data_IF_851794430544
#
_entry.id   IF_851794430544
#
_cell.length_a   1.000
_cell.length_b   1.000
_cell.length_c   1.000
_cell.angle_alpha   90.00
_cell.angle_beta   90.00
_cell.angle_gamma   90.00
#
_symmetry.space_group_name_H-M   'P 1'
#
loop_
_entity.id
_entity.type
_entity.pdbx_description
1 polymer ?
#
# COMPACT_ATOMS: atom_id res chain seq x y z
N UNK A 1 15.73 1.69 -35.71
CA UNK A 1 16.61 0.63 -35.38
C UNK A 1 17.15 0.33 -34.43
N UNK A 2 17.03 -0.79 -34.12
CA UNK A 2 17.11 -1.77 -32.72
C UNK A 2 18.84 -1.21 -32.01
N UNK A 3 18.77 -0.40 -30.62
CA UNK A 3 20.14 -0.73 -30.06
C UNK A 3 20.14 -2.33 -30.07
N UNK A 4 21.81 -2.64 -30.51
CA UNK A 4 22.72 -3.63 -30.68
C UNK A 4 22.96 -3.51 -28.83
N UNK A 5 22.87 -4.74 -28.42
CA UNK A 5 23.83 -4.94 -26.83
C UNK A 5 25.20 -4.97 -27.44
N UNK A 6 26.22 -4.28 -26.88
CA UNK A 6 27.58 -4.24 -27.12
C UNK A 6 28.18 -5.33 -26.18
N UNK A 7 29.05 -5.96 -26.42
CA UNK A 7 29.61 -7.28 -25.88
C UNK A 7 31.07 -6.30 -25.51
N UNK A 8 31.71 -5.04 -25.94
CA UNK A 8 33.27 -4.95 -25.65
C UNK A 8 32.68 -3.63 -25.20
N UNK A 9 31.32 -2.87 -24.83
CA UNK A 9 31.04 -2.09 -23.36
C UNK A 9 31.12 -2.65 -21.77
N UNK A 10 31.67 -1.60 -21.16
CA UNK A 10 31.99 -2.05 -19.83
C UNK A 10 30.60 -2.70 -19.05
N UNK A 11 29.52 -2.06 -19.37
CA UNK A 11 28.26 -2.19 -18.89
C UNK A 11 27.95 -3.35 -19.27
N UNK A 12 27.28 -4.78 -18.03
CA UNK A 12 27.12 -6.10 -17.98
C UNK A 12 25.91 -6.33 -19.15
N UNK A 13 26.03 -6.80 -19.94
CA UNK A 13 24.93 -7.11 -21.03
C UNK A 13 23.59 -7.16 -20.19
N UNK A 14 23.43 -7.72 -18.79
CA UNK A 14 22.03 -7.68 -18.29
C UNK A 14 21.07 -6.46 -18.20
N UNK A 15 22.12 -5.28 -17.47
CA UNK A 15 21.87 -3.98 -17.52
C UNK A 15 21.17 -3.25 -19.15
N UNK A 16 22.73 -3.68 -20.47
CA UNK A 16 21.94 -3.27 -21.45
C UNK A 16 20.81 -3.42 -21.80
N UNK A 17 20.50 -5.05 -21.61
CA UNK A 17 19.46 -5.49 -21.91
C UNK A 17 18.21 -4.98 -21.47
N UNK A 18 17.95 -4.54 -20.02
CA UNK A 18 16.99 -4.29 -19.02
C UNK A 18 16.64 -2.37 -19.73
N UNK A 19 18.04 -1.87 -20.05
CA UNK A 19 17.84 -0.25 -20.18
C UNK A 19 16.92 -0.30 -21.89
N UNK A 20 17.32 -1.43 -22.99
CA UNK A 20 16.45 -1.47 -24.15
C UNK A 20 15.04 -1.85 -23.86
N UNK A 21 15.16 -3.00 -22.57
CA UNK A 21 13.20 -3.06 -22.44
C UNK A 21 12.76 -2.48 -21.49
N UNK A 22 13.32 -1.36 -21.02
CA UNK A 22 12.68 0.05 -20.39
C UNK A 22 12.43 1.18 -21.39
N UNK A 23 13.37 1.26 -22.83
CA UNK A 23 12.68 1.78 -23.72
C UNK A 23 11.46 1.41 -24.32
N UNK A 24 11.81 0.00 -24.44
CA UNK A 24 10.44 -0.73 -25.23
C UNK A 24 9.18 -0.26 -24.59
N UNK A 25 9.42 -0.42 -22.99
CA UNK A 25 7.79 -0.34 -22.36
C UNK A 25 7.90 1.29 -22.30
N UNK A 26 8.52 2.16 -21.96
CA UNK A 26 8.68 3.55 -22.17
C UNK A 26 7.90 4.13 -23.39
N UNK A 27 7.86 3.80 -24.69
CA UNK A 27 8.06 3.78 -26.02
C UNK A 27 6.75 3.28 -26.42
N UNK A 28 6.22 2.61 -25.20
CA UNK A 28 5.08 2.06 -25.47
C UNK A 28 5.27 0.21 -26.61
N UNK A 29 6.10 0.18 -27.32
CA UNK A 29 6.23 -1.23 -28.08
C UNK A 29 6.05 -1.94 -27.06
N UNK A 30 6.21 -1.97 -25.54
CA UNK A 30 5.55 -2.98 -24.60
C UNK A 30 4.51 -2.65 -23.68
N UNK A 31 3.25 -2.33 -24.47
CA UNK A 31 1.96 -1.89 -23.45
C UNK A 31 1.86 -2.11 -22.54
N UNK A 32 1.81 -1.39 -21.40
CA UNK A 32 1.49 -1.45 -19.83
C UNK A 32 -0.05 -2.72 -19.96
N UNK A 33 -0.12 -3.91 -19.40
CA UNK A 33 -0.90 -4.61 -18.85
C UNK A 33 -1.03 -5.67 -19.77
N UNK A 34 0.16 -5.84 -20.93
CA UNK A 34 0.33 -6.84 -21.99
C UNK A 34 1.19 -8.24 -21.29
N UNK A 35 1.61 -9.29 -21.85
CA UNK A 35 2.15 -10.32 -21.56
C UNK A 35 3.46 -10.11 -21.93
N UNK A 36 4.13 -10.05 -20.74
CA UNK A 36 5.67 -9.91 -21.28
C UNK A 36 6.36 -11.10 -22.01
N UNK A 37 7.42 -10.43 -23.02
CA UNK A 37 8.15 -11.62 -23.57
C UNK A 37 8.14 -12.77 -23.08
N UNK A 38 8.36 -14.24 -23.60
CA UNK A 38 8.85 -14.99 -22.95
C UNK A 38 10.28 -14.59 -23.18
N UNK A 39 11.26 -15.55 -21.58
CA UNK A 39 12.47 -15.79 -21.92
C UNK A 39 13.27 -16.33 -23.11
N UNK A 40 12.41 -17.04 -23.45
CA UNK A 40 13.47 -17.97 -24.90
C UNK A 40 12.78 -16.53 -26.24
N UNK A 41 11.61 -15.95 -26.38
CA UNK A 41 11.50 -14.63 -27.08
C UNK A 41 12.41 -13.92 -27.00
N UNK A 42 13.23 -13.43 -25.76
CA UNK A 42 14.17 -12.42 -25.21
C UNK A 42 15.69 -13.32 -25.91
N UNK A 43 15.64 -14.39 -25.79
CA UNK A 43 17.11 -15.12 -25.98
C UNK A 43 17.15 -14.81 -27.98
N UNK A 44 16.27 -15.49 -28.06
CA UNK A 44 16.35 -15.07 -29.43
C UNK A 44 16.22 -14.10 -30.41
N UNK A 45 15.76 -13.13 -29.89
CA UNK A 45 15.54 -11.84 -30.36
C UNK A 45 17.10 -10.96 -30.07
N UNK A 46 17.59 -10.76 -29.11
CA UNK A 46 18.75 -10.25 -28.32
C UNK A 46 19.83 -11.60 -28.07
N UNK A 47 19.56 -12.39 -28.78
CA UNK A 47 21.03 -13.03 -29.15
C UNK A 47 22.00 -13.07 -27.80
N UNK A 48 21.01 -13.19 -26.73
CA UNK A 48 21.61 -13.59 -25.55
C UNK A 48 21.37 -15.14 -24.39
N UNK A 49 22.34 -15.41 -23.03
CA UNK A 49 21.82 -16.19 -22.65
C UNK A 49 20.56 -16.28 -21.70
N UNK A 50 19.81 -17.64 -21.43
CA UNK A 50 18.75 -17.71 -20.52
C UNK A 50 19.45 -16.62 -19.10
N UNK A 51 20.46 -16.69 -18.40
CA UNK A 51 20.63 -15.85 -17.57
C UNK A 51 20.68 -14.25 -17.36
N UNK A 52 21.37 -13.76 -18.52
CA UNK A 52 21.38 -12.79 -18.52
C UNK A 52 20.12 -12.34 -18.81
N UNK A 53 19.11 -12.89 -19.58
CA UNK A 53 17.54 -12.55 -19.77
C UNK A 53 16.68 -12.25 -18.20
N UNK A 54 16.92 -13.50 -17.49
CA UNK A 54 16.62 -13.74 -16.19
C UNK A 54 17.26 -12.80 -15.03
N UNK A 55 18.42 -12.69 -15.43
CA UNK A 55 18.87 -11.06 -14.61
C UNK A 55 18.16 -9.74 -15.17
N UNK A 56 17.96 -9.50 -16.60
CA UNK A 56 17.68 -8.37 -16.87
C UNK A 56 16.41 -8.26 -16.46
N UNK A 57 15.16 -9.57 -16.43
CA UNK A 57 14.17 -9.55 -15.61
C UNK A 57 13.63 -9.14 -14.73
N UNK A 58 14.44 -9.34 -13.90
CA UNK A 58 15.36 -9.48 -12.06
C UNK A 58 14.91 -7.82 -11.91
N UNK A 59 16.01 -6.95 -12.89
CA UNK A 59 16.23 -5.70 -12.91
C UNK A 59 14.94 -5.00 -13.06
N UNK A 60 14.21 -4.93 -14.26
CA UNK A 60 12.78 -4.49 -14.52
C UNK A 60 11.45 -5.22 -13.44
N UNK A 61 11.73 -6.14 -12.58
CA UNK A 61 10.69 -6.86 -11.44
C UNK A 61 11.24 -5.42 -10.59
N UNK A 62 12.50 -5.93 -9.79
CA UNK A 62 13.12 -4.44 -8.86
C UNK A 62 12.35 -3.07 -9.14
N UNK A 63 12.36 -2.83 -10.15
CA UNK A 63 12.11 -1.54 -10.53
C UNK A 63 10.51 -0.95 -10.71
N UNK A 64 10.11 -2.30 -10.10
CA UNK A 64 8.23 -2.41 -10.35
C UNK A 64 7.84 -2.04 -12.08
N UNK A 65 8.91 -2.92 -13.02
CA UNK A 65 7.92 -2.46 -13.88
C UNK A 65 7.60 -3.60 -15.11
N UNK A 66 7.53 -5.04 -14.52
CA UNK A 66 6.98 -6.12 -14.57
C UNK A 66 6.52 -6.75 -13.51
N UNK A 67 5.53 -7.35 -13.61
CA UNK A 67 4.82 -8.09 -12.33
C UNK A 67 5.03 -9.76 -13.02
N UNK A 68 4.89 -10.70 -12.07
CA UNK A 68 5.11 -11.73 -12.17
C UNK A 68 3.37 -12.56 -11.80
N UNK A 69 2.89 -12.81 -12.58
CA UNK A 69 1.54 -13.68 -12.37
C UNK A 69 1.70 -14.70 -12.14
N UNK A 70 1.06 -15.79 -10.79
CA UNK A 70 1.65 -16.62 -10.71
C UNK A 70 0.63 -18.01 -11.97
N UNK A 71 1.32 -18.91 -12.46
CA UNK A 71 0.41 -19.64 -13.45
C UNK A 71 0.71 -19.20 -15.09
N UNK A 72 0.46 -17.56 -15.08
CA UNK A 72 -0.12 -16.77 -16.35
C UNK A 72 1.01 -16.22 -17.02
N UNK A 73 2.65 -16.10 -17.08
CA UNK A 73 3.82 -15.45 -16.78
C UNK A 73 4.05 -14.19 -16.35
N UNK A 74 4.69 -13.25 -17.59
CA UNK A 74 5.05 -12.13 -16.56
C UNK A 74 4.31 -11.36 -17.93
N UNK A 75 4.34 -9.67 -16.59
CA UNK A 75 3.47 -8.81 -17.94
C UNK A 75 4.08 -7.35 -17.24
N UNK A 76 3.80 -6.60 -18.05
CA UNK A 76 4.36 -5.05 -18.06
C UNK A 76 3.62 -4.71 -16.97
N UNK A 77 3.48 -4.11 -16.08
CA UNK A 77 2.93 -3.26 -15.27
C UNK A 77 2.02 -2.43 -15.69
N UNK A 78 1.24 -2.24 -15.54
CA UNK A 78 0.08 -1.62 -15.70
C UNK A 78 -0.28 -0.22 -14.78
N UNK A 79 0.12 0.82 -14.47
CA UNK A 79 -0.67 1.79 -12.98
C UNK A 79 -1.71 2.38 -13.49
N UNK A 80 -2.44 1.55 -14.07
CA UNK A 80 -3.94 2.34 -14.54
C UNK A 80 -4.75 0.90 -13.98
N UNK A 81 -4.10 -0.55 -14.38
CA UNK A 81 -4.74 -1.29 -13.71
C UNK A 81 -4.36 -1.88 -12.34
N UNK A 82 -3.57 -1.24 -11.90
CA UNK A 82 -2.92 -1.21 -10.34
C UNK A 82 -4.03 -0.02 -9.75
N UNK A 83 -4.77 0.65 -10.46
CA UNK A 83 -6.17 1.02 -9.85
C UNK A 83 -6.82 0.02 -9.76
N UNK A 84 -6.82 -0.91 -8.80
CA UNK A 84 -7.17 -2.35 -8.53
C UNK A 84 -8.91 -1.42 -7.79
N UNK A 85 -9.80 -2.29 -8.09
CA UNK A 85 -10.95 -2.15 -7.13
C UNK A 85 -10.41 -2.25 -5.94
N UNK A 86 -10.42 -0.80 -4.93
CA UNK A 86 -10.21 -1.09 -3.62
C UNK A 86 -11.69 -1.67 -3.07
N UNK A 87 -12.02 -2.88 -2.94
CA UNK A 87 -13.10 -3.12 -2.50
C UNK A 87 -13.33 -2.42 -1.16
N UNK A 88 -14.72 -1.89 -1.20
CA UNK A 88 -15.03 -0.97 -0.55
C UNK A 88 -14.66 -1.78 1.46
N UNK A 89 -15.04 -2.89 1.14
CA UNK A 89 -14.58 -3.80 2.46
C UNK A 89 -13.14 -4.11 3.04
N UNK A 90 -12.67 -3.90 2.26
CA UNK A 90 -10.79 -3.71 2.09
C UNK A 90 -10.35 -1.77 2.45
N UNK A 91 -11.52 -0.93 2.66
CA UNK A 91 -11.13 0.05 2.94
C UNK A 91 -11.29 0.47 4.04
N UNK A 92 -12.01 0.07 5.09
CA UNK A 92 -12.43 -0.32 6.38
C UNK A 92 -11.54 0.06 7.59
N UNK A 93 -11.63 0.58 8.38
CA UNK A 93 -11.02 1.01 9.50
C UNK A 93 -10.28 -0.55 10.30
N UNK A 94 -9.13 -0.84 11.05
CA UNK A 94 -8.86 -2.44 11.08
C UNK A 94 -9.33 -2.48 12.24
N UNK A 95 -9.99 -3.30 12.49
CA UNK A 95 -10.23 -4.46 13.95
C UNK A 95 -8.56 -5.47 14.05
N UNK A 96 -7.90 -4.55 15.19
CA UNK A 96 -6.35 -4.91 15.67
C UNK A 96 -6.77 -6.64 16.44
N UNK A 97 -6.26 -7.33 16.52
CA UNK A 97 -6.42 -9.14 17.04
C UNK A 97 -4.93 -8.54 17.94
N UNK A 98 -5.02 -9.25 19.42
CA UNK A 98 -4.12 -9.60 19.78
C UNK A 98 -3.00 -10.02 19.49
N UNK A 99 -1.50 -10.40 19.79
CA UNK A 99 -0.59 -10.62 19.48
C UNK A 99 -0.85 -11.96 19.78
N UNK A 100 -0.82 -12.92 18.80
CA UNK A 100 -0.31 -14.43 18.92
C UNK A 100 0.71 -15.01 19.82
N UNK A 101 -0.57 -15.45 20.87
CA UNK A 101 0.74 -16.09 21.65
C UNK A 101 0.31 -17.73 21.55
N UNK A 102 0.47 -18.88 20.84
CA UNK A 102 0.59 -20.54 20.62
C UNK A 102 -0.92 -20.23 20.52
N UNK A 103 -0.69 -21.51 19.53
CA UNK A 103 -1.43 -22.59 18.95
C UNK A 103 -3.25 -22.64 19.10
N UNK A 104 -3.30 -23.35 17.41
CA UNK A 104 -4.50 -23.88 17.22
C UNK A 104 -5.75 -24.12 17.59
N UNK A 105 -7.15 -24.06 17.19
CA UNK A 105 -7.20 -23.93 15.52
C UNK A 105 -8.86 -24.28 15.76
N UNK A 106 -10.12 -23.41 15.05
CA UNK A 106 -11.09 -23.65 14.52
C UNK A 106 -11.81 -22.71 14.09
N UNK A 107 -12.38 -21.90 12.74
CA UNK A 107 -13.61 -21.65 12.44
C UNK A 107 -14.03 -20.08 13.15
N UNK A 108 -13.46 -19.22 11.90
CA UNK A 108 -14.20 -17.85 12.45
C UNK A 108 -13.61 -17.32 10.55
N UNK A 109 -14.32 -16.73 9.87
CA UNK A 109 -13.67 -16.44 8.73
C UNK A 109 -12.85 -14.95 8.83
N UNK A 110 -11.51 -15.21 8.33
CA UNK A 110 -10.81 -14.59 8.40
C UNK A 110 -11.02 -13.16 7.42
N UNK A 111 -11.86 -12.17 8.20
CA UNK A 111 -11.77 -11.11 7.67
C UNK A 111 -11.28 -9.96 8.24
N UNK A 112 -10.01 -9.94 8.59
CA UNK A 112 -8.85 -9.09 9.76
C UNK A 112 -8.55 -7.93 8.47
N UNK A 113 -8.60 -6.42 8.58
CA UNK A 113 -7.75 -5.40 7.77
C UNK A 113 -6.80 -5.75 8.53
N UNK A 114 -5.55 -5.49 8.52
CA UNK A 114 -4.38 -5.08 9.12
C UNK A 114 -3.88 -3.46 8.43
N UNK A 115 -3.65 -2.23 8.76
CA UNK A 115 -2.66 -1.47 8.39
C UNK A 115 -1.39 -2.23 8.66
N UNK A 116 -0.45 -2.50 7.12
CA UNK A 116 0.61 -3.47 7.18
C UNK A 116 1.53 -2.99 7.83
N UNK A 117 1.83 -1.42 7.58
CA UNK A 117 3.21 -1.02 8.31
C UNK A 117 2.38 0.65 8.29
N UNK A 118 2.83 0.83 9.65
CA UNK A 118 2.45 2.65 10.28
C UNK A 118 3.97 2.78 9.96
N UNK A 119 4.14 4.20 8.57
CA UNK A 119 5.51 4.15 8.35
C UNK A 119 5.81 6.36 9.29
N UNK A 120 4.57 6.84 9.61
CA UNK A 120 4.73 7.62 10.72
C UNK A 120 3.20 8.34 11.32
N UNK A 121 2.78 8.81 12.12
CA UNK A 121 2.06 9.35 13.03
C UNK A 121 2.12 11.25 13.42
N UNK A 122 0.98 11.62 13.39
CA UNK A 122 1.15 12.91 13.92
C UNK A 122 -0.28 13.51 14.80
N UNK A 123 0.05 14.09 15.49
CA UNK A 123 -0.69 14.14 16.87
C UNK A 123 -1.68 15.71 16.50
N UNK A 124 -2.28 16.03 16.78
CA UNK A 124 -3.14 16.96 17.30
C UNK A 124 -4.54 17.33 17.23
N UNK A 125 -4.92 18.48 18.14
CA UNK A 125 -6.06 19.36 18.11
C UNK A 125 -6.42 19.86 17.19
N UNK A 126 -7.84 19.58 16.90
CA UNK A 126 -8.75 19.83 15.76
C UNK A 126 -10.19 20.40 16.20
N UNK A 127 -10.85 21.34 15.64
CA UNK A 127 -12.54 21.75 15.59
C UNK A 127 -13.44 20.32 14.84
N UNK A 128 -14.24 20.36 16.12
CA UNK A 128 -15.57 19.56 15.90
C UNK A 128 -16.42 20.35 14.79
N UNK A 129 -16.20 19.72 13.29
CA UNK A 129 -17.36 20.06 12.36
C UNK A 129 -18.75 19.55 12.47
N UNK A 130 -19.67 19.85 11.66
CA UNK A 130 -21.10 19.66 11.67
C UNK A 130 -21.46 18.41 11.64
N UNK A 131 -20.42 17.70 10.62
CA UNK A 131 -20.98 16.04 10.40
C UNK A 131 -20.07 15.05 11.50
N UNK A 132 -18.64 15.74 12.53
CA UNK A 132 -18.31 15.20 13.69
C UNK A 132 -19.02 14.85 14.57
N UNK A 133 -19.82 16.38 15.05
CA UNK A 133 -20.24 16.35 16.10
C UNK A 133 -21.54 15.45 16.11
N UNK A 134 -22.20 15.25 15.15
CA UNK A 134 -23.10 13.84 15.80
C UNK A 134 -22.09 12.67 15.66
N UNK A 135 -21.51 12.23 14.77
CA UNK A 135 -20.59 10.99 15.05
C UNK A 135 -20.09 10.77 16.26
N UNK A 136 -19.23 11.82 16.88
CA UNK A 136 -18.54 12.15 18.48
C UNK A 136 -19.21 12.06 19.25
N UNK A 137 -20.59 12.87 18.90
CA UNK A 137 -21.67 12.72 20.19
C UNK A 137 -20.90 14.50 21.13
N UNK A 138 -20.24 14.98 20.60
CA UNK A 138 -19.73 16.26 20.96
C UNK A 138 -20.30 17.65 20.31
N UNK A 139 -20.10 18.61 21.06
CA UNK A 139 -20.43 19.82 20.43
C UNK A 139 -19.82 20.40 19.39
N UNK A 140 -20.27 21.25 18.42
CA UNK A 140 -19.79 21.62 17.28
C UNK A 140 -18.65 22.88 17.74
N UNK A 141 -17.45 22.64 17.24
CA UNK A 141 -16.36 23.31 17.66
C UNK A 141 -15.70 23.09 18.99
N UNK A 142 -16.03 22.20 19.58
CA UNK A 142 -15.31 21.17 20.67
C UNK A 142 -14.02 21.27 20.01
N UNK A 143 -13.09 21.11 20.76
CA UNK A 143 -11.63 20.28 20.85
C UNK A 143 -11.57 19.08 20.62
N UNK A 144 -11.50 18.06 19.94
CA UNK A 144 -11.21 17.06 19.86
C UNK A 144 -9.77 16.80 19.47
N UNK A 145 -9.55 15.77 19.41
CA UNK A 145 -7.73 14.44 19.28
C UNK A 145 -7.94 14.00 17.93
N UNK A 146 -7.10 14.51 16.98
CA UNK A 146 -6.81 13.60 15.65
C UNK A 146 -5.72 13.26 15.86
N UNK A 147 -5.05 12.31 15.12
CA UNK A 147 -4.19 11.43 14.78
C UNK A 147 -4.14 11.19 13.70
N UNK A 148 -2.85 11.53 12.64
CA UNK A 148 -2.96 10.94 11.05
C UNK A 148 -1.48 10.36 11.02
N UNK A 149 -1.98 9.37 10.29
CA UNK A 149 -1.33 8.32 9.87
C UNK A 149 -1.28 8.25 8.75
N UNK A 150 0.49 7.65 7.85
CA UNK A 150 0.67 7.23 7.00
C UNK A 150 1.15 5.82 6.88
N UNK A 151 0.79 4.81 6.35
CA UNK A 151 0.99 3.63 6.21
C UNK A 151 1.16 2.76 4.82
N UNK A 152 1.45 1.70 5.00
CA UNK A 152 1.12 0.43 3.93
C UNK A 152 0.64 -0.42 4.05
N UNK A 153 -1.07 -0.48 3.07
CA UNK A 153 -2.09 -1.30 3.76
C UNK A 153 -1.24 -3.03 2.80
N UNK A 154 -1.73 -4.01 2.98
CA UNK A 154 -1.16 -5.13 3.38
C UNK A 154 -1.46 -5.73 2.01
N UNK A 155 -1.61 -5.01 0.82
CA UNK A 155 -1.15 -5.38 -0.68
C UNK A 155 0.19 -4.27 -0.79
N UNK A 156 0.69 -3.99 0.06
CA UNK A 156 1.69 -2.72 -0.33
C UNK A 156 0.81 -1.66 -0.98
N UNK A 157 0.04 -0.87 -0.82
CA UNK A 157 -0.76 0.01 -0.63
C UNK A 157 -1.17 1.33 -0.14
N UNK A 158 0.34 2.42 -0.34
CA UNK A 158 0.09 3.72 0.29
C UNK A 158 -1.06 3.97 0.64
N UNK A 159 -1.12 4.10 1.88
CA UNK A 159 -2.66 4.79 2.76
C UNK A 159 -2.24 5.63 4.05
N UNK A 160 -3.54 7.17 3.70
CA UNK A 160 -3.51 7.62 4.46
C UNK A 160 -4.87 7.58 5.56
N UNK A 161 -4.40 7.37 7.04
CA UNK A 161 -5.66 6.90 8.02
C UNK A 161 -5.41 8.42 8.86
N UNK A 162 -7.19 8.47 9.63
CA UNK A 162 -7.49 9.48 10.05
C UNK A 162 -7.89 9.38 11.58
N UNK A 163 -8.11 9.43 12.53
CA UNK A 163 -8.59 9.06 13.44
C UNK A 163 -8.85 10.13 14.33
N UNK A 164 -10.07 10.42 15.06
CA UNK A 164 -10.46 11.29 15.70
C UNK A 164 -10.81 10.92 17.08
N UNK A 165 -10.64 11.55 18.80
CA UNK A 165 -11.19 10.93 19.81
C UNK A 165 -11.62 11.92 20.25
N UNK A 166 -12.32 11.75 21.37
CA UNK A 166 -13.21 13.11 21.78
C UNK A 166 -12.92 12.92 23.04
N UNK A 167 -12.89 14.12 24.01
CA UNK A 167 -12.34 14.10 25.12
C UNK A 167 -12.84 13.14 26.37
N UNK A 168 -13.75 13.68 25.70
CA UNK A 168 -14.97 11.84 26.92
C UNK A 168 -14.04 10.42 26.63
N UNK A 169 -14.26 10.26 25.40
CA UNK A 169 -13.13 8.74 24.92
C UNK A 169 -11.54 9.04 25.27
N UNK A 170 -10.98 9.60 25.48
CA UNK A 170 -9.43 10.02 25.72
C UNK A 170 -9.84 9.47 27.41
N UNK A 171 -10.40 10.38 28.07
CA UNK A 171 -10.96 9.91 29.46
C UNK A 171 -10.75 8.68 29.70
N UNK A 172 -12.26 8.09 29.10
CA UNK A 172 -12.73 6.60 29.31
C UNK A 172 -11.96 5.56 29.21
N UNK A 173 -11.38 5.91 27.91
CA UNK A 173 -10.48 4.79 27.51
C UNK A 173 -8.41 4.72 28.02
N UNK A 174 -8.52 5.74 29.05
CA UNK A 174 -6.92 5.93 28.87
C UNK A 174 -6.01 6.33 28.19
N UNK A 175 -6.61 6.90 27.01
CA UNK A 175 -5.86 7.39 26.36
C UNK A 175 -4.70 8.51 26.31
N UNK A 176 -3.63 8.98 26.35
CA UNK A 176 -2.95 9.97 26.78
C UNK A 176 -1.93 10.38 25.22
N UNK A 177 -1.58 11.53 25.09
CA UNK A 177 -0.84 12.11 24.22
C UNK A 177 0.55 11.44 24.35
N UNK A 178 1.03 10.71 25.24
CA UNK A 178 2.28 9.80 25.20
C UNK A 178 2.04 8.28 24.96
N UNK A 179 1.11 7.92 24.90
CA UNK A 179 0.50 6.53 24.53
C UNK A 179 0.67 6.78 22.75
N UNK A 180 0.32 7.86 22.62
CA UNK A 180 0.17 7.75 20.42
C UNK A 180 1.47 8.39 20.44
N UNK A 181 2.70 8.71 21.11
CA UNK A 181 3.99 8.95 20.40
C UNK A 181 4.83 8.08 19.68
N UNK A 182 4.09 7.99 18.61
CA UNK A 182 4.78 7.31 17.34
C UNK A 182 3.61 5.95 17.25
N UNK A 183 2.58 5.43 17.99
CA UNK A 183 1.63 4.23 18.18
C UNK A 183 0.35 5.06 17.50
N UNK A 184 0.03 4.07 16.34
CA UNK A 184 -1.50 4.40 15.84
C UNK A 184 -2.32 4.10 16.77
N UNK A 185 -3.34 4.74 17.06
CA UNK A 185 -4.34 4.56 18.08
C UNK A 185 -4.88 3.34 17.87
N UNK A 186 -5.63 2.97 17.12
CA UNK A 186 -6.16 1.44 17.36
C UNK A 186 -5.18 0.35 17.83
N UNK A 187 -3.77 0.25 17.76
CA UNK A 187 -2.87 -0.41 18.43
C UNK A 187 -2.67 -0.12 19.76
N UNK A 188 -2.88 1.00 20.46
CA UNK A 188 -2.78 1.58 21.27
C UNK A 188 -3.78 1.23 22.05
N UNK A 189 -5.39 1.19 21.50
CA UNK A 189 -6.42 0.53 22.09
C UNK A 189 -6.04 -0.81 22.46
N UNK A 190 -5.47 -1.75 21.62
CA UNK A 190 -5.54 -3.06 21.74
C UNK A 190 -4.07 -3.48 23.11
N UNK A 191 -2.95 -2.55 23.06
CA UNK A 191 -2.17 -2.74 24.49
C UNK A 191 -2.97 -2.29 25.63
N UNK A 192 -4.22 -1.18 25.98
CA UNK A 192 -4.77 -0.78 26.68
C UNK A 192 -5.69 -2.30 27.10
N UNK A 193 -5.91 -3.69 26.47
CA UNK A 193 -6.81 -4.24 26.43
C UNK A 193 -8.39 -4.01 26.15
N UNK A 194 -8.54 -3.10 25.13
CA UNK A 194 -9.83 -2.95 24.65
C UNK A 194 -9.92 -3.00 23.03
N UNK A 195 -10.71 -4.72 23.58
CA UNK A 195 -11.02 -5.45 22.14
C UNK A 195 -12.52 -5.27 21.92
N UNK A 196 -12.56 -5.35 20.51
CA UNK A 196 -14.15 -5.76 19.99
C UNK A 196 -14.78 -4.08 19.58
N UNK A 197 -14.01 -3.31 18.66
CA UNK A 197 -14.85 -2.59 18.58
C UNK A 197 -15.91 -1.97 17.10
N UNK A 198 -17.46 -2.26 17.59
CA UNK A 198 -18.35 -2.09 17.05
C UNK A 198 -18.29 -0.13 15.78
N UNK A 199 -18.43 -0.29 14.84
CA UNK A 199 -18.74 1.02 13.99
C UNK A 199 -19.45 0.99 12.78
N UNK A 200 -19.80 1.71 11.89
CA UNK A 200 -20.21 1.87 10.92
C UNK A 200 -19.48 2.64 10.06
N UNK A 201 -19.01 1.44 8.70
CA UNK A 201 -18.27 1.83 7.48
C UNK A 201 -19.19 2.66 6.28
N UNK A 202 -18.62 3.38 5.83
CA UNK A 202 -18.94 4.53 4.81
C UNK A 202 -18.11 4.05 3.75
N UNK A 203 -18.27 3.63 2.44
CA UNK A 203 -16.91 4.10 1.34
C UNK A 203 -17.51 4.54 0.01
N UNK A 204 -16.56 5.75 -0.26
CA UNK A 204 -16.87 6.51 -1.13
C UNK A 204 -15.51 6.39 -2.16
N UNK A 205 -16.10 6.86 -3.44
CA UNK A 205 -14.64 6.96 -4.13
C UNK A 205 -14.80 8.30 -4.78
N UNK A 206 -13.22 9.21 -4.37
CA UNK A 206 -12.96 10.44 -4.98
C UNK A 206 -11.90 10.54 -5.62
N UNK A 207 -11.65 11.80 -6.45
CA UNK A 207 -10.18 12.00 -6.64
C UNK A 207 -9.33 12.57 -5.72
N UNK A 208 -8.23 11.53 -6.08
CA UNK A 208 -7.22 12.10 -4.66
C UNK A 208 -7.00 13.87 -4.85
N UNK A 209 -7.02 14.75 -4.03
CA UNK A 209 -6.89 15.92 -4.03
C UNK A 209 -5.31 16.15 -3.90
N UNK A 210 -4.80 17.38 -4.16
CA UNK A 210 -3.38 17.69 -4.34
C UNK A 210 -2.52 17.50 -3.08
N UNK A 211 -2.87 17.74 -1.83
CA UNK A 211 -2.22 16.90 -1.23
C UNK A 211 -2.14 15.52 -0.54
N UNK A 212 -3.40 15.15 -0.78
CA UNK A 212 -3.28 13.25 -0.49
C UNK A 212 -2.22 12.72 -1.47
N UNK A 213 -2.34 12.98 -2.77
CA UNK A 213 -1.32 12.72 -4.00
C UNK A 213 -0.07 13.09 -3.22
N UNK A 214 0.24 13.88 -2.81
CA UNK A 214 1.68 14.29 -2.58
C UNK A 214 2.50 13.50 -1.02
N UNK A 215 1.34 12.90 -0.07
CA UNK A 215 1.13 12.17 0.82
C UNK A 215 1.55 10.72 0.53
N UNK A 216 0.73 10.36 -1.01
CA UNK A 216 0.81 8.78 -1.13
C UNK A 216 1.58 8.29 -2.34
N UNK A 217 2.40 9.89 -2.83
CA UNK A 217 3.54 9.38 -4.39
C UNK A 217 5.00 8.89 -3.41
#
# INVERSE_FOLDING_TARGET
MKPALDRESPVPLYQQLADVLRQDIAGGRLPAGVAFPSERKLMARHQVTRTTVRSAIGVLKQEGMVVAEHGAGSFVRDPKADRRRVDASKVGMVRPSPPKAAESAASAPEREFRLGAILGTAERRTKVTPWMAELLQVGEGADVLLQEAVGVGTEGIPSICRAWLSPRAEQELGVTEADLAGHWLPDVLVLKGILGMEGEDVVEAAMPTPDIKQLLA
#
